data_IF_698662057108
#
_entry.id   IF_698662057108
#
_cell.length_a   1.000
_cell.length_b   1.000
_cell.length_c   1.000
_cell.angle_alpha   90.00
_cell.angle_beta   90.00
_cell.angle_gamma   90.00
#
_symmetry.space_group_name_H-M   'P 1'
#
loop_
_entity.id
_entity.type
_entity.pdbx_description
1 polymer ?
#
# COMPACT_ATOMS: atom_id res chain seq x y z
N UNK A 1 -4.95 -21.77 -6.24
CA UNK A 1 -3.50 -21.17 -5.27
C UNK A 1 -3.76 -20.22 -4.78
N UNK A 2 -2.78 -20.06 -3.35
CA UNK A 2 -2.90 -18.63 -2.96
C UNK A 2 -1.17 -18.23 -3.08
N UNK A 3 -0.93 -16.73 -4.08
CA UNK A 3 0.02 -16.97 -3.97
C UNK A 3 0.74 -15.09 -3.18
N UNK A 4 1.36 -15.18 -2.54
CA UNK A 4 1.89 -13.85 -1.82
C UNK A 4 2.55 -13.00 -3.17
N UNK A 5 2.39 -11.67 -3.30
CA UNK A 5 2.36 -10.89 -3.99
C UNK A 5 3.60 -10.17 -3.08
N UNK A 6 2.94 -9.23 -1.90
CA UNK A 6 3.85 -8.47 -1.71
C UNK A 6 3.69 -8.08 0.13
N UNK A 7 4.30 -8.13 0.91
CA UNK A 7 4.05 -7.50 2.11
C UNK A 7 4.74 -6.62 2.78
N UNK A 8 4.28 -5.94 3.51
CA UNK A 8 4.47 -4.76 4.05
C UNK A 8 4.57 -4.77 5.86
N UNK A 9 5.61 -4.62 6.64
CA UNK A 9 5.17 -4.25 8.20
C UNK A 9 5.79 -3.40 8.69
N UNK A 10 5.31 -2.61 9.35
CA UNK A 10 5.05 -1.02 10.05
C UNK A 10 5.52 -1.41 11.77
N UNK A 11 6.47 -2.59 11.79
CA UNK A 11 6.85 -2.91 13.23
C UNK A 11 6.99 -1.20 14.81
N UNK A 12 6.74 -0.40 14.02
CA UNK A 12 7.31 0.98 15.09
C UNK A 12 5.38 1.44 15.00
N UNK A 13 4.60 1.20 14.48
CA UNK A 13 3.08 1.29 14.44
C UNK A 13 1.96 0.04 15.01
N UNK A 14 2.72 -0.87 14.79
CA UNK A 14 2.36 -2.73 15.20
C UNK A 14 1.37 -2.82 13.72
N UNK A 15 1.61 -2.73 12.92
CA UNK A 15 0.42 -2.82 11.78
C UNK A 15 1.30 -3.38 10.88
N UNK A 16 0.85 -4.14 9.19
CA UNK A 16 0.97 -5.21 8.79
C UNK A 16 -0.41 -5.14 7.34
N UNK A 17 0.45 -5.31 6.12
CA UNK A 17 -0.60 -5.68 5.54
C UNK A 17 -0.01 -6.52 4.17
N UNK A 18 -0.62 -7.29 3.63
CA UNK A 18 -0.49 -8.52 2.40
C UNK A 18 -1.40 -8.38 1.51
N UNK A 19 -0.59 -8.42 0.18
CA UNK A 19 -0.80 -8.82 -0.83
C UNK A 19 -1.32 -9.81 -1.47
N UNK A 20 -1.99 -10.44 -1.99
CA UNK A 20 -1.85 -11.76 -2.27
C UNK A 20 -3.16 -12.04 -3.48
N UNK A 21 -2.73 -12.80 -4.24
CA UNK A 21 -3.81 -13.36 -5.65
C UNK A 21 -3.87 -14.42 -4.91
N UNK A 22 -5.55 -14.49 -5.36
CA UNK A 22 -5.47 -15.96 -5.06
C UNK A 22 -6.53 -16.25 -6.57
N UNK A 23 -5.77 -17.60 -7.01
CA UNK A 23 -6.62 -18.63 -8.37
C UNK A 23 -7.28 -19.98 -7.98
N UNK A 24 -8.43 -19.89 -7.87
CA UNK A 24 -9.18 -21.07 -7.87
C UNK A 24 -8.78 -21.89 -9.19
N UNK A 25 -8.97 -22.99 -9.46
CA UNK A 25 -8.23 -24.01 -10.77
C UNK A 25 -9.07 -23.40 -12.02
N UNK A 26 -9.38 -22.30 -12.37
CA UNK A 26 -9.92 -21.68 -13.48
C UNK A 26 -8.48 -20.36 -14.06
N UNK A 27 -9.30 -20.00 -15.14
CA UNK A 27 -8.40 -19.16 -16.05
C UNK A 27 -8.65 -17.73 -15.04
N UNK A 28 -9.50 -17.30 -14.43
CA UNK A 28 -9.19 -15.83 -13.48
C UNK A 28 -8.65 -16.30 -12.21
N UNK A 29 -8.21 -14.91 -12.12
CA UNK A 29 -7.52 -14.54 -10.61
C UNK A 29 -8.03 -13.33 -10.06
N UNK A 30 -8.35 -13.30 -8.61
CA UNK A 30 -8.74 -12.24 -8.24
C UNK A 30 -7.60 -11.39 -6.43
N UNK A 31 -7.59 -10.58 -6.69
CA UNK A 31 -6.01 -9.71 -6.04
C UNK A 31 -7.07 -9.41 -4.45
N UNK A 32 -6.26 -9.92 -3.34
CA UNK A 32 -6.91 -9.25 -2.41
C UNK A 32 -5.95 -9.14 -1.18
N UNK A 33 -5.93 -8.14 -0.56
CA UNK A 33 -5.54 -7.64 0.67
C UNK A 33 -5.92 -8.06 2.10
N UNK A 34 -5.23 -8.18 2.72
CA UNK A 34 -5.23 -8.57 4.39
C UNK A 34 -4.41 -7.39 5.14
N UNK A 35 -5.13 -6.90 6.07
CA UNK A 35 -4.87 -6.10 6.82
C UNK A 35 -4.82 -6.42 8.17
N UNK A 36 -3.84 -6.26 9.01
CA UNK A 36 -2.81 -6.98 10.04
C UNK A 36 -2.46 -5.88 11.16
N UNK A 37 -2.68 -5.65 12.22
CA UNK A 37 -2.86 -4.93 14.06
C UNK A 37 -2.00 -6.19 14.26
N UNK A 38 -0.59 -5.63 15.56
CA UNK A 38 -0.04 -6.43 16.17
C UNK A 38 -0.82 -6.09 17.73
N UNK A 39 -1.25 -6.98 18.47
CA UNK A 39 -2.09 -6.55 19.77
C UNK A 39 -1.93 -7.92 20.60
N UNK A 40 -1.72 -7.84 21.80
CA UNK A 40 -1.97 -9.15 23.16
C UNK A 40 -0.75 -10.20 22.03
N UNK A 41 0.38 -9.48 22.05
CA UNK A 41 1.72 -10.00 21.14
C UNK A 41 1.92 -11.30 20.09
N UNK A 42 0.48 -11.36 19.34
CA UNK A 42 -0.03 -11.56 18.27
C UNK A 42 -0.44 -10.60 17.01
N UNK A 43 -0.31 -10.67 15.55
CA UNK A 43 -0.76 -10.33 14.39
C UNK A 43 -2.27 -10.77 14.41
N UNK A 44 -3.15 -9.99 14.87
CA UNK A 44 -4.62 -10.09 14.15
C UNK A 44 -4.65 -9.05 12.71
N UNK A 45 -5.75 -10.34 12.64
CA UNK A 45 -6.60 -9.84 11.07
C UNK A 45 -7.61 -8.95 11.41
N UNK A 46 -7.64 -7.46 10.94
CA UNK A 46 -8.79 -6.61 11.11
C UNK A 46 -9.41 -5.77 9.68
N UNK A 47 -8.71 -6.57 8.68
CA UNK A 47 -9.91 -6.26 7.77
C UNK A 47 -8.95 -6.89 6.46
N UNK A 48 -9.52 -6.21 5.13
CA UNK A 48 -9.42 -6.49 4.01
C UNK A 48 -9.94 -5.71 2.70
N UNK A 49 -9.74 -5.74 1.75
CA UNK A 49 -10.55 -5.61 0.04
C UNK A 49 -9.99 -6.87 -0.64
N UNK A 50 -11.05 -6.90 -1.64
CA UNK A 50 -10.47 -7.74 -2.90
C UNK A 50 -11.23 -6.86 -3.94
N UNK A 51 -10.16 -6.97 -4.87
CA UNK A 51 -10.60 -6.50 -6.38
C UNK A 51 -11.25 -7.24 -7.56
N UNK A 52 -11.98 -6.78 -8.16
CA UNK A 52 -12.97 -7.82 -9.43
C UNK A 52 -11.87 -8.72 -10.11
N UNK A 53 -12.21 -10.00 -11.01
CA UNK A 53 -11.71 -10.70 -11.51
C UNK A 53 -10.51 -9.92 -12.49
N UNK A 54 -9.47 -10.25 -11.70
CA UNK A 54 -8.35 -10.15 -13.30
C UNK A 54 -7.81 -11.12 -14.14
N UNK A 55 -8.08 -10.29 -15.84
CA UNK A 55 -6.89 -11.59 -16.67
C UNK A 55 -5.94 -11.71 -16.01
N UNK A 56 -5.15 -12.79 -16.20
CA UNK A 56 -4.06 -13.71 -16.10
C UNK A 56 -2.76 -12.42 -15.57
N UNK A 57 -2.65 -12.18 -14.69
CA UNK A 57 -1.43 -11.06 -14.19
C UNK A 57 -0.25 -11.18 -14.40
N UNK A 58 0.35 -12.21 -15.06
CA UNK A 58 1.47 -12.83 -15.86
C UNK A 58 1.47 -12.26 -17.04
N UNK A 59 0.61 -11.49 -17.71
CA UNK A 59 0.50 -10.56 -19.24
C UNK A 59 0.62 -8.84 -18.97
N UNK A 60 0.03 -8.71 -18.05
CA UNK A 60 0.43 -7.18 -17.82
C UNK A 60 1.91 -6.61 -17.69
N UNK A 61 2.35 -6.47 -18.42
CA UNK A 61 3.73 -5.60 -18.30
C UNK A 61 3.08 -4.63 -17.74
N UNK A 62 2.80 -3.66 -16.77
CA UNK A 62 2.58 -2.44 -16.52
C UNK A 62 4.06 -1.80 -16.44
N UNK A 63 3.32 -0.52 -17.58
CA UNK A 63 4.68 0.15 -18.20
C UNK A 63 4.22 1.77 -17.12
N UNK A 64 4.75 1.40 -16.11
CA UNK A 64 5.02 2.45 -15.21
C UNK A 64 6.21 3.29 -15.12
N UNK A 65 6.28 4.54 -15.62
CA UNK A 65 7.75 5.10 -15.91
C UNK A 65 8.10 5.22 -14.58
N UNK A 66 7.32 5.68 -13.45
CA UNK A 66 8.01 6.23 -11.84
C UNK A 66 7.17 5.11 -10.79
N UNK A 67 5.97 5.90 -10.36
CA UNK A 67 5.53 5.78 -9.79
C UNK A 67 3.93 5.44 -9.49
N UNK A 68 3.25 4.35 -9.68
CA UNK A 68 1.63 4.55 -10.28
C UNK A 68 0.92 3.96 -8.38
N UNK A 69 -0.13 4.41 -8.04
CA UNK A 69 -0.83 3.78 -6.90
C UNK A 69 -1.94 3.16 -7.84
N UNK A 70 -2.02 1.40 -7.91
CA UNK A 70 -2.86 0.64 -7.99
C UNK A 70 -3.95 0.17 -7.66
N UNK A 71 -3.76 0.91 -6.09
CA UNK A 71 -5.19 0.68 -5.59
C UNK A 71 -5.01 1.34 -3.83
N UNK A 72 -5.72 1.36 -3.50
CA UNK A 72 -6.07 2.06 -2.17
C UNK A 72 -7.09 1.37 -0.66
N UNK A 73 -6.60 1.75 0.38
CA UNK A 73 -7.45 0.79 1.84
C UNK A 73 -7.17 0.94 2.80
N UNK A 74 -8.13 0.57 3.61
CA UNK A 74 -7.92 0.46 5.08
C UNK A 74 -8.65 -0.24 5.97
N UNK A 75 -8.41 0.00 7.11
CA UNK A 75 -9.89 -0.38 8.13
C UNK A 75 -9.07 0.70 9.43
N UNK A 76 -10.32 0.22 10.35
CA UNK A 76 -10.48 1.02 11.94
C UNK A 76 -9.36 -0.01 12.88
N UNK A 77 -8.58 0.60 13.65
CA UNK A 77 -7.70 -0.62 14.44
C UNK A 77 -8.91 -0.55 15.31
N UNK A 78 -8.89 -2.21 15.94
CA UNK A 78 -10.16 -2.46 16.76
C UNK A 78 -9.28 -2.87 17.88
N UNK A 79 -7.83 -2.64 18.39
CA UNK A 79 -7.39 -2.77 19.69
C UNK A 79 -7.76 -1.57 20.07
N UNK A 80 -7.46 -0.40 20.06
CA UNK A 80 -7.09 0.93 20.13
C UNK A 80 -8.76 0.61 20.60
N UNK A 81 -9.56 0.28 20.12
CA UNK A 81 -11.01 0.92 20.28
C UNK A 81 -11.61 0.30 21.39
N UNK A 82 -11.32 -0.48 22.36
CA UNK A 82 -11.49 -1.00 23.41
C UNK A 82 -11.83 0.18 24.95
N UNK A 83 -10.84 0.94 24.35
CA UNK A 83 -10.24 2.26 25.53
C UNK A 83 -11.30 3.08 25.10
N UNK A 84 -12.06 3.54 24.23
CA UNK A 84 -13.30 4.90 23.81
C UNK A 84 -14.35 4.74 23.87
N UNK A 85 -15.20 5.91 24.77
CA UNK A 85 -16.60 6.08 24.45
C UNK A 85 -17.17 5.91 23.02
N UNK A 86 -16.24 6.82 21.93
CA UNK A 86 -16.70 6.63 20.69
C UNK A 86 -15.65 5.82 19.35
N UNK A 87 -15.38 4.90 19.74
CA UNK A 87 -14.40 3.79 19.31
C UNK A 87 -14.80 4.41 17.66
N UNK A 88 -15.34 4.67 16.54
CA UNK A 88 -15.68 4.75 15.55
C UNK A 88 -14.43 6.38 14.88
N UNK A 89 -15.22 7.58 16.06
CA UNK A 89 -14.70 8.59 15.70
C UNK A 89 -13.36 8.80 16.34
N UNK A 90 -12.66 8.28 17.25
CA UNK A 90 -11.19 8.42 18.17
C UNK A 90 -10.31 7.33 17.57
N UNK A 91 -11.03 5.94 17.07
CA UNK A 91 -9.62 4.85 16.94
C UNK A 91 -8.40 5.39 15.38
N UNK A 92 -7.56 5.00 15.63
CA UNK A 92 -6.83 5.44 14.69
C UNK A 92 -6.86 4.18 13.29
N UNK A 93 -6.86 4.31 12.01
CA UNK A 93 -6.75 4.20 11.01
C UNK A 93 -5.56 3.26 10.33
N UNK A 94 -6.27 2.15 9.83
CA UNK A 94 -4.77 1.19 9.60
C UNK A 94 -4.85 1.25 7.97
N UNK A 95 -4.27 2.03 7.26
CA UNK A 95 -3.72 2.31 5.73
C UNK A 95 -2.97 1.46 5.14
N UNK A 96 -3.51 1.17 3.97
CA UNK A 96 -2.77 0.33 2.95
C UNK A 96 -2.41 0.88 1.48
N UNK A 97 -1.67 1.08 0.60
CA UNK A 97 -1.05 1.41 -0.77
C UNK A 97 -0.54 0.14 -1.66
N UNK A 98 -1.32 -0.23 -2.25
CA UNK A 98 -0.79 -1.08 -3.72
C UNK A 98 0.22 0.19 -4.32
N UNK A 99 1.15 -0.31 -5.01
CA UNK A 99 1.97 0.46 -5.40
C UNK A 99 3.42 -0.58 -6.52
N UNK A 100 3.07 0.35 -7.64
CA UNK A 100 4.12 -0.02 -8.81
C UNK A 100 5.08 0.44 -9.12
N UNK A 101 6.08 -0.08 -9.16
CA UNK A 101 6.91 0.95 -9.48
C UNK A 101 8.00 1.15 -11.02
N UNK A 102 8.88 1.99 -11.31
CA UNK A 102 9.04 2.36 -12.24
C UNK A 102 10.54 1.58 -12.51
N UNK A 103 11.22 1.19 -13.44
CA UNK A 103 12.35 0.20 -13.43
C UNK A 103 13.98 0.73 -12.88
N UNK A 104 13.41 2.19 -12.94
CA UNK A 104 14.73 3.17 -12.02
C UNK A 104 14.38 3.64 -10.80
N UNK A 105 13.71 2.84 -10.08
CA UNK A 105 12.88 3.21 -8.70
C UNK A 105 14.25 2.00 -7.87
N UNK A 106 14.93 2.24 -7.07
CA UNK A 106 15.21 1.70 -6.08
C UNK A 106 14.80 1.58 -4.41
N UNK A 107 13.98 2.54 -4.02
CA UNK A 107 13.33 2.51 -2.97
C UNK A 107 12.10 3.29 -2.77
N UNK A 108 11.41 2.98 -1.77
CA UNK A 108 10.29 4.33 -1.42
C UNK A 108 10.26 4.84 -0.08
N UNK A 109 10.25 6.03 0.40
CA UNK A 109 10.06 6.57 1.35
C UNK A 109 8.82 6.61 1.56
N UNK A 110 7.83 5.91 2.39
CA UNK A 110 6.38 5.74 2.71
C UNK A 110 6.50 6.57 3.97
N UNK A 111 5.98 8.29 3.76
CA UNK A 111 6.35 9.12 5.24
C UNK A 111 7.98 8.52 5.60
N UNK A 112 8.40 8.39 7.16
CA UNK A 112 9.71 8.60 7.44
C UNK A 112 9.93 6.51 7.09
N UNK A 113 9.37 6.00 6.52
CA UNK A 113 9.89 4.24 6.41
C UNK A 113 10.51 4.24 5.10
N UNK A 114 11.49 3.74 5.00
CA UNK A 114 11.91 3.03 4.12
C UNK A 114 11.88 1.69 3.54
N UNK A 115 11.17 1.53 2.15
CA UNK A 115 10.72 0.14 1.53
C UNK A 115 11.80 0.09 0.55
N UNK A 116 12.90 -1.21 0.25
CA UNK A 116 13.66 -1.11 -1.16
C UNK A 116 12.60 -1.79 -2.02
N UNK A 117 12.61 -1.43 -3.17
CA UNK A 117 11.67 -1.89 -4.41
C UNK A 117 11.94 -3.42 -4.65
N UNK A 118 11.47 -4.42 -4.45
CA UNK A 118 11.24 -5.72 -5.21
C UNK A 118 11.58 -6.30 -6.61
N UNK A 119 12.39 -7.11 -6.89
CA UNK A 119 12.76 -7.29 -8.12
C UNK A 119 11.48 -7.14 -9.62
N UNK A 120 10.37 -7.80 -8.41
CA UNK A 120 8.52 -8.16 -9.26
C UNK A 120 7.91 -6.21 -9.43
N UNK A 121 8.54 -5.56 -9.11
CA UNK A 121 8.29 -4.06 -8.84
C UNK A 121 6.72 -3.67 -8.42
N UNK A 122 6.45 -4.41 -8.02
CA UNK A 122 4.92 -4.66 -6.89
C UNK A 122 4.97 -4.56 -5.88
N UNK A 123 4.33 -3.91 -5.03
CA UNK A 123 4.49 -4.33 -3.22
C UNK A 123 3.43 -3.56 -2.83
N UNK A 124 2.82 -3.61 -1.66
CA UNK A 124 2.17 -2.82 -0.57
C UNK A 124 2.52 -2.13 0.57
N UNK A 125 2.31 -1.06 1.02
CA UNK A 125 2.71 -0.58 2.05
C UNK A 125 1.75 -0.25 2.80
N UNK A 126 2.12 -0.58 4.58
CA UNK A 126 1.37 -0.14 5.41
C UNK A 126 1.67 0.73 5.61
N UNK A 127 0.53 1.48 6.79
CA UNK A 127 0.70 2.51 7.67
C UNK A 127 -0.26 2.92 8.78
N UNK A 128 -0.11 3.27 9.75
CA UNK A 128 -0.91 3.88 10.67
C UNK A 128 -1.78 5.28 11.07
N UNK A 129 -2.85 5.52 10.18
CA UNK A 129 -3.05 7.19 10.59
C UNK A 129 -3.87 7.67 11.73
N UNK A 130 -3.40 8.79 12.80
CA UNK A 130 -3.83 8.96 13.83
C UNK A 130 -5.54 9.55 13.17
N UNK A 131 -6.59 9.47 14.18
CA UNK A 131 -7.97 9.73 13.93
C UNK A 131 -8.03 11.05 13.76
N UNK A 132 -7.17 12.24 13.62
CA UNK A 132 -7.30 13.28 13.61
C UNK A 132 -6.57 13.45 11.79
N UNK A 133 -6.22 12.67 10.78
CA UNK A 133 -6.20 12.77 9.58
C UNK A 133 -7.10 11.12 9.08
N UNK A 134 -7.70 11.48 9.01
CA UNK A 134 -8.70 9.57 8.82
C UNK A 134 -8.33 9.31 7.16
N UNK A 135 -7.83 8.28 6.42
CA UNK A 135 -7.59 7.99 5.60
C UNK A 135 -6.67 8.70 4.95
N UNK A 136 -5.59 9.63 5.38
CA UNK A 136 -4.91 10.10 4.59
C UNK A 136 -3.65 9.21 4.46
N UNK A 137 -3.46 9.00 3.69
CA UNK A 137 -1.80 8.55 3.14
C UNK A 137 -0.61 9.14 3.63
N UNK A 138 0.35 9.04 3.75
CA UNK A 138 1.87 9.56 4.15
C UNK A 138 2.18 10.21 2.85
N UNK A 139 3.46 10.83 2.87
CA UNK A 139 3.92 11.46 1.37
C UNK A 139 4.63 9.92 1.15
N UNK A 140 4.16 9.52 -0.48
CA UNK A 140 5.11 8.02 -0.86
C UNK A 140 6.12 9.06 -2.14
N UNK A 141 7.69 8.92 -1.64
CA UNK A 141 8.22 9.29 -2.62
C UNK A 141 9.54 8.14 -2.99
N UNK A 142 9.26 8.16 -4.44
CA UNK A 142 10.31 7.46 -5.42
C UNK A 142 11.73 8.10 -5.44
N UNK A 143 12.21 7.13 -4.92
CA UNK A 143 13.74 6.76 -4.81
C UNK A 143 14.68 6.53 -5.36
N UNK A 144 16.09 6.71 -6.62
CA UNK A 144 16.84 6.49 -7.21
C UNK A 144 18.20 5.19 -6.73
N UNK A 145 18.60 4.77 -7.21
CA UNK A 145 19.84 3.67 -6.43
C UNK A 145 20.89 5.12 -5.59
N UNK A 146 20.98 6.05 -5.89
CA UNK A 146 21.67 7.46 -5.18
C UNK A 146 21.04 7.87 -4.27
N UNK A 147 19.67 7.80 -4.24
CA UNK A 147 19.13 8.17 -2.79
C UNK A 147 18.60 9.85 -3.64
N UNK A 148 18.31 10.21 -5.39
CA UNK A 148 17.85 11.02 -5.88
C UNK A 148 16.24 10.64 -5.68
N UNK A 149 15.64 12.14 -5.28
CA UNK A 149 13.75 11.79 -5.97
C UNK A 149 13.78 11.88 -7.25
N UNK A 150 12.98 10.85 -7.42
CA UNK A 150 12.59 10.28 -8.62
C UNK A 150 11.07 11.10 -9.32
N UNK A 151 9.99 10.98 -8.01
CA UNK A 151 9.06 11.45 -8.02
C UNK A 151 8.60 11.43 -6.63
N UNK A 152 7.19 11.84 -6.18
CA UNK A 152 6.44 11.88 -5.43
C UNK A 152 5.27 12.16 -5.56
N UNK A 153 4.27 11.40 -4.15
CA UNK A 153 2.82 11.79 -4.34
C UNK A 153 2.38 12.28 -3.33
N UNK A 154 1.09 13.01 -2.73
CA UNK A 154 1.04 13.98 -1.50
C UNK A 154 0.36 13.19 -1.13
N UNK A 155 -0.62 13.32 0.15
CA UNK A 155 -1.60 12.33 1.12
C UNK A 155 -2.88 12.68 0.26
N UNK A 156 -2.94 13.70 -0.89
CA UNK A 156 -4.41 13.49 -1.40
C UNK A 156 -4.36 13.74 -2.94
N UNK A 157 -3.06 13.19 -3.45
CA UNK A 157 -2.56 13.50 -5.19
C UNK A 157 -3.05 11.94 -5.08
N UNK A 158 -3.94 12.12 -6.69
CA UNK A 158 -3.78 10.84 -7.69
C UNK A 158 -3.15 10.40 -8.24
N UNK A 159 -2.00 11.34 -8.53
CA UNK A 159 -0.88 11.48 -9.51
C UNK A 159 0.30 12.00 -8.75
N UNK A 160 1.60 11.60 -9.13
CA UNK A 160 2.88 11.25 -8.69
C UNK A 160 3.24 12.57 -9.35
N UNK A 161 4.61 13.67 -9.11
CA UNK A 161 4.87 14.61 -9.68
C UNK A 161 5.52 14.42 -11.21
N UNK A 162 6.17 13.22 -11.46
CA UNK A 162 6.45 13.06 -12.47
C UNK A 162 5.62 13.00 -14.10
N UNK A 163 4.24 11.95 -13.17
CA UNK A 163 3.38 12.02 -14.39
C UNK A 163 2.70 13.13 -14.47
N UNK A 164 2.53 13.97 -13.65
CA UNK A 164 2.22 14.91 -13.71
C UNK A 164 2.83 16.38 -14.24
N UNK A 165 4.05 16.30 -14.74
CA UNK A 165 4.89 17.00 -15.17
C UNK A 165 4.94 16.63 -16.88
N UNK A 166 4.77 15.74 -17.31
CA UNK A 166 4.95 14.92 -18.31
C UNK A 166 3.53 15.42 -18.79
N UNK A 167 2.46 15.22 -18.51
CA UNK A 167 0.83 16.05 -18.72
C UNK A 167 1.13 17.48 -19.12
N UNK A 168 1.89 18.34 -18.46
CA UNK A 168 2.33 19.81 -18.47
C UNK A 168 3.26 19.85 -19.77
N UNK A 169 3.93 19.11 -20.44
CA UNK A 169 4.46 19.21 -21.42
C UNK A 169 3.68 19.20 -23.20
N UNK A 170 2.58 18.25 -23.39
CA UNK A 170 1.62 18.06 -23.75
C UNK A 170 0.85 19.14 -24.09
#
# INVERSE_FOLDING_TARGET
MLTVVSADVDAAAGVAAVWFLWRPKCAWASEHTAVLEWHDEQWQYVGGGGSSPVDDPADEEFDVDVLEIGGEGGTVSLTRRMDAPDPLATAPWIGYAVVHLGPDVAHLLVGDRRIDAPGQRKLIAAWMCPATARRARPVIVALGRDGTELSRIGPHDTLDTHTWAQLGEE
#
